data_IF_489515659054
#
_entry.id   IF_489515659054
#
_cell.length_a   1.000
_cell.length_b   1.000
_cell.length_c   1.000
_cell.angle_alpha   90.00
_cell.angle_beta   90.00
_cell.angle_gamma   90.00
#
_symmetry.space_group_name_H-M   'P 1'
#
loop_
_entity.id
_entity.type
_entity.pdbx_description
1 polymer ?
#
# COMPACT_ATOMS: atom_id res chain seq x y z
N UNK A 1 30.70 39.94 -79.45
CA UNK A 1 29.70 39.00 -79.43
C UNK A 1 29.79 38.03 -77.93
N UNK A 2 28.87 38.70 -76.80
CA UNK A 2 29.43 37.86 -75.78
C UNK A 2 28.35 36.82 -75.30
N UNK A 3 28.67 35.91 -75.31
CA UNK A 3 27.99 34.74 -75.04
C UNK A 3 27.64 34.58 -73.19
N UNK A 4 26.22 34.84 -73.12
CA UNK A 4 25.83 34.62 -72.22
C UNK A 4 25.27 33.15 -71.89
N UNK A 5 26.37 32.65 -70.81
CA UNK A 5 26.25 30.76 -70.27
C UNK A 5 24.88 31.36 -68.94
N UNK A 6 23.86 30.38 -69.24
CA UNK A 6 23.27 30.65 -67.94
C UNK A 6 23.21 29.05 -67.55
N UNK A 7 23.50 29.55 -66.74
CA UNK A 7 24.31 27.96 -65.67
C UNK A 7 22.69 27.64 -64.59
N UNK A 8 22.63 25.94 -65.33
CA UNK A 8 21.46 25.54 -64.82
C UNK A 8 21.86 24.83 -63.94
N UNK A 9 20.93 25.19 -62.25
CA UNK A 9 21.50 24.63 -61.55
C UNK A 9 20.88 22.68 -61.34
N UNK A 10 20.98 21.38 -61.71
CA UNK A 10 20.47 20.91 -61.87
C UNK A 10 20.19 20.55 -60.24
N UNK A 11 18.76 19.88 -59.71
CA UNK A 11 18.21 19.86 -58.05
C UNK A 11 18.20 18.17 -58.73
N UNK A 12 19.68 17.75 -57.73
CA UNK A 12 19.59 16.30 -57.46
C UNK A 12 18.80 15.51 -56.44
N UNK A 13 18.01 15.45 -56.40
CA UNK A 13 17.04 14.64 -55.17
C UNK A 13 17.83 13.43 -55.34
N UNK A 14 18.55 13.87 -54.23
CA UNK A 14 19.86 12.04 -53.82
C UNK A 14 19.30 11.48 -52.93
N UNK A 15 18.64 10.46 -52.88
CA UNK A 15 17.46 9.61 -51.68
C UNK A 15 18.88 9.78 -50.73
N UNK A 16 18.46 9.07 -49.62
CA UNK A 16 19.09 8.43 -48.42
C UNK A 16 20.27 7.63 -48.76
N UNK A 17 21.54 7.27 -47.92
CA UNK A 17 22.43 6.66 -48.75
C UNK A 17 21.98 5.48 -47.25
N UNK A 18 22.69 4.18 -47.74
CA UNK A 18 22.66 3.12 -46.47
C UNK A 18 23.24 3.24 -45.58
N UNK A 19 24.81 4.17 -45.34
CA UNK A 19 25.67 4.60 -44.43
C UNK A 19 24.74 5.54 -43.60
N UNK A 20 24.04 6.72 -44.19
CA UNK A 20 23.48 7.40 -43.66
C UNK A 20 21.81 6.64 -42.67
N UNK A 21 21.30 5.87 -43.69
CA UNK A 21 20.12 4.73 -42.49
C UNK A 21 20.37 4.30 -41.24
N UNK A 22 21.74 3.71 -41.58
CA UNK A 22 22.69 3.13 -40.16
C UNK A 22 22.75 3.72 -39.11
N UNK A 23 23.28 4.78 -39.86
CA UNK A 23 23.40 6.20 -38.59
C UNK A 23 22.25 6.60 -38.08
N UNK A 24 20.95 7.11 -38.66
CA UNK A 24 19.91 7.40 -37.94
C UNK A 24 19.42 6.02 -37.11
N UNK A 25 19.43 4.76 -37.66
CA UNK A 25 19.12 3.56 -36.59
C UNK A 25 19.77 3.65 -35.59
N UNK A 26 21.24 3.79 -35.28
CA UNK A 26 22.21 3.40 -34.24
C UNK A 26 21.51 4.67 -33.13
N UNK A 27 21.10 6.10 -33.58
CA UNK A 27 21.10 7.16 -32.74
C UNK A 27 19.86 6.66 -32.24
N UNK A 28 18.63 6.41 -33.05
CA UNK A 28 17.20 6.09 -32.50
C UNK A 28 17.01 4.45 -31.86
N UNK A 29 17.98 3.40 -31.72
CA UNK A 29 18.13 2.56 -31.29
C UNK A 29 18.49 2.77 -29.32
N UNK A 30 19.77 3.45 -29.51
CA UNK A 30 20.68 3.95 -28.40
C UNK A 30 19.55 5.09 -27.39
N UNK A 31 18.80 6.48 -27.95
CA UNK A 31 17.27 6.87 -27.26
C UNK A 31 16.33 5.98 -27.07
N UNK A 32 15.80 5.12 -27.70
CA UNK A 32 14.73 4.05 -27.65
C UNK A 32 14.88 3.48 -26.09
N UNK A 33 16.38 2.83 -26.13
CA UNK A 33 16.48 2.02 -24.89
C UNK A 33 16.61 2.99 -23.77
N UNK A 34 17.75 4.48 -23.79
CA UNK A 34 17.18 5.36 -22.91
C UNK A 34 16.14 5.07 -22.07
N UNK A 35 14.87 5.88 -22.93
CA UNK A 35 13.61 5.95 -23.03
C UNK A 35 12.97 4.80 -22.45
N UNK A 36 13.51 3.42 -22.65
CA UNK A 36 12.53 2.42 -22.18
C UNK A 36 13.09 1.88 -20.44
N UNK A 37 14.18 1.75 -20.00
CA UNK A 37 15.24 1.37 -19.16
C UNK A 37 14.41 2.93 -17.92
N UNK A 38 14.48 4.45 -18.30
CA UNK A 38 13.59 5.07 -17.17
C UNK A 38 12.45 4.96 -17.07
N UNK A 39 11.02 4.71 -18.18
CA UNK A 39 10.05 4.36 -18.08
C UNK A 39 9.59 3.30 -16.78
N UNK A 40 10.62 2.24 -16.91
CA UNK A 40 10.56 1.21 -15.93
C UNK A 40 10.68 1.54 -14.30
N UNK A 41 11.73 2.13 -14.48
CA UNK A 41 11.72 2.66 -12.99
C UNK A 41 11.12 3.92 -12.20
N UNK A 42 10.30 4.75 -13.20
CA UNK A 42 9.24 5.58 -13.10
C UNK A 42 8.10 4.42 -13.05
N UNK A 43 7.69 3.73 -13.95
CA UNK A 43 6.38 2.37 -13.49
C UNK A 43 6.26 2.05 -12.17
N UNK A 44 7.74 1.51 -11.61
CA UNK A 44 7.66 1.24 -10.11
C UNK A 44 7.14 2.06 -8.77
N UNK A 45 8.27 3.28 -9.05
CA UNK A 45 7.68 4.75 -7.95
C UNK A 45 6.02 5.00 -8.10
N UNK A 46 5.73 4.89 -9.02
CA UNK A 46 4.26 4.97 -9.34
C UNK A 46 3.36 4.03 -8.92
N UNK A 47 3.29 2.74 -8.92
CA UNK A 47 3.16 1.54 -8.32
C UNK A 47 2.97 1.66 -6.78
N UNK A 48 4.10 1.57 -6.67
CA UNK A 48 4.37 2.40 -4.77
C UNK A 48 3.41 3.07 -4.14
N UNK A 49 3.92 4.12 -4.84
CA UNK A 49 2.84 5.39 -4.49
C UNK A 49 1.21 5.25 -4.51
N UNK A 50 0.49 4.36 -5.98
CA UNK A 50 -0.49 4.40 -5.55
C UNK A 50 -0.84 2.63 -4.50
N UNK A 51 -0.10 1.81 -4.13
CA UNK A 51 0.01 1.27 -3.10
C UNK A 51 -0.32 1.48 -2.14
N UNK A 52 0.51 2.75 -1.33
CA UNK A 52 0.58 3.32 -0.31
C UNK A 52 -0.96 4.54 -0.40
N UNK A 53 -1.56 4.85 -1.37
CA UNK A 53 -2.69 5.11 -1.21
C UNK A 53 -3.87 4.35 -1.16
N UNK A 54 -3.91 3.48 -1.71
CA UNK A 54 -4.70 2.31 -1.98
C UNK A 54 -4.92 1.51 -0.20
N UNK A 55 -4.00 1.62 1.01
CA UNK A 55 -3.55 1.23 2.09
C UNK A 55 -4.18 2.17 2.76
N UNK A 56 -3.79 3.88 2.16
CA UNK A 56 -4.75 4.31 2.96
C UNK A 56 -6.26 4.50 2.90
N UNK A 57 -6.61 4.83 1.84
CA UNK A 57 -8.23 4.67 1.56
C UNK A 57 -8.61 3.67 2.02
N UNK A 58 -7.48 2.07 2.30
CA UNK A 58 -8.48 1.20 3.15
C UNK A 58 -8.67 1.77 4.74
N UNK A 59 -7.31 2.62 5.12
CA UNK A 59 -7.83 2.83 6.30
C UNK A 59 -8.95 3.98 6.92
N UNK A 60 -8.91 5.00 5.43
CA UNK A 60 -9.99 5.95 5.67
C UNK A 60 -11.34 4.80 5.78
N UNK A 61 -11.33 4.18 4.93
CA UNK A 61 -12.88 3.12 4.67
C UNK A 61 -12.92 2.40 6.16
N UNK A 62 -12.34 1.40 6.90
CA UNK A 62 -12.47 1.41 8.24
C UNK A 62 -12.95 2.25 9.58
N UNK A 63 -11.76 3.58 9.47
CA UNK A 63 -12.26 4.67 10.16
C UNK A 63 -13.93 5.45 9.82
N UNK A 64 -14.09 5.45 8.25
CA UNK A 64 -15.96 5.69 8.48
C UNK A 64 -16.39 4.68 8.86
N UNK A 65 -16.63 2.72 8.75
CA UNK A 65 -17.33 2.54 8.74
C UNK A 65 -17.48 2.09 9.93
N UNK A 66 -16.37 2.35 10.85
CA UNK A 66 -16.70 2.65 12.36
C UNK A 66 -17.47 3.49 12.92
N UNK A 67 -17.19 4.95 12.46
CA UNK A 67 -17.97 5.80 12.91
C UNK A 67 -19.11 6.19 12.48
N UNK A 68 -19.47 5.44 10.72
CA UNK A 68 -21.15 5.25 10.83
C UNK A 68 -22.09 4.22 11.64
N UNK A 69 -21.51 3.07 12.12
CA UNK A 69 -21.62 2.07 12.89
C UNK A 69 -22.52 1.24 11.54
N UNK A 70 -21.64 1.31 10.75
CA UNK A 70 -22.09 -0.24 9.94
C UNK A 70 -21.98 -1.30 10.53
N UNK A 71 -23.23 -2.11 10.21
CA UNK A 71 -23.23 -3.89 10.45
C UNK A 71 -22.87 -4.36 9.27
N UNK A 72 -21.74 -5.40 9.94
CA UNK A 72 -21.10 -6.34 9.09
C UNK A 72 -22.42 -7.54 8.73
N UNK A 73 -22.35 -7.86 7.65
CA UNK A 73 -23.62 -8.58 6.58
C UNK A 73 -23.19 -10.18 7.11
N UNK A 74 -22.66 -10.60 7.68
CA UNK A 74 -22.14 -12.09 8.12
C UNK A 74 -22.20 -12.41 9.37
N UNK A 75 -22.36 -11.32 10.43
CA UNK A 75 -22.09 -11.98 11.71
C UNK A 75 -22.66 -11.10 12.90
N UNK A 76 -23.90 -10.73 13.10
CA UNK A 76 -24.58 -10.40 13.84
C UNK A 76 -24.63 -10.58 15.09
N UNK A 77 -24.05 -10.71 16.01
CA UNK A 77 -24.18 -10.78 17.61
C UNK A 77 -26.12 -9.95 18.05
N UNK A 78 -27.26 -11.34 18.02
CA UNK A 78 -28.58 -10.59 18.34
C UNK A 78 -28.76 -9.70 19.95
N UNK A 79 -27.73 -8.65 19.94
CA UNK A 79 -27.87 -8.01 20.75
C UNK A 79 -27.70 -6.85 21.31
N UNK A 80 -29.04 -5.62 21.11
CA UNK A 80 -28.85 -4.21 20.80
C UNK A 80 -28.03 -3.98 22.67
N UNK A 81 -27.71 -3.20 22.59
CA UNK A 81 -26.87 -1.77 21.86
C UNK A 81 -25.59 -2.29 21.63
N UNK A 82 -25.43 -3.44 20.96
CA UNK A 82 -23.95 -3.74 20.44
C UNK A 82 -23.17 -2.84 19.17
N UNK A 83 -21.74 -2.53 18.89
CA UNK A 83 -21.75 -1.96 17.73
C UNK A 83 -20.25 -2.00 17.13
N UNK A 84 -19.85 -2.34 16.03
CA UNK A 84 -18.57 -3.07 15.32
C UNK A 84 -17.90 -1.94 15.88
N UNK A 85 -16.66 -2.53 15.63
CA UNK A 85 -15.39 -1.76 15.07
C UNK A 85 -14.90 -2.25 14.03
N UNK A 86 -14.03 -1.68 13.43
CA UNK A 86 -13.25 -2.07 12.43
C UNK A 86 -12.00 -1.97 11.98
N UNK A 87 -11.15 -2.43 11.64
CA UNK A 87 -9.72 -2.32 11.94
C UNK A 87 -9.25 -3.02 10.72
N UNK A 88 -7.60 -2.69 10.32
CA UNK A 88 -7.17 -3.67 9.37
C UNK A 88 -5.58 -4.36 10.29
N UNK A 89 -5.33 -5.22 9.53
CA UNK A 89 -4.23 -6.00 10.63
C UNK A 89 -3.24 -6.55 9.22
N UNK A 90 -2.12 -6.38 9.80
CA UNK A 90 -1.18 -6.49 8.94
C UNK A 90 -0.13 -7.67 9.67
N UNK A 91 0.58 -8.57 8.83
CA UNK A 91 1.39 -9.76 9.63
C UNK A 91 2.73 -9.77 9.14
N UNK A 92 3.99 -10.17 9.77
CA UNK A 92 5.46 -10.40 8.93
C UNK A 92 4.92 -11.72 8.06
N UNK A 93 3.51 -12.46 8.28
CA UNK A 93 3.59 -14.39 7.90
C UNK A 93 3.04 -13.76 6.54
N UNK A 94 2.31 -12.93 6.17
CA UNK A 94 1.54 -12.69 4.59
C UNK A 94 1.87 -11.48 4.63
N UNK A 95 3.35 -11.04 4.14
CA UNK A 95 3.40 -9.66 3.53
C UNK A 95 2.87 -9.20 2.57
N UNK A 96 2.22 -10.40 1.67
CA UNK A 96 1.29 -9.62 0.45
C UNK A 96 0.26 -9.57 0.30
N UNK A 97 -0.18 -9.47 1.51
CA UNK A 97 -1.64 -9.33 1.85
C UNK A 97 -1.78 -8.42 3.13
N UNK A 98 -2.96 -7.63 3.30
CA UNK A 98 -3.34 -7.79 4.44
C UNK A 98 -5.04 -7.65 4.65
N UNK A 99 -5.25 -7.64 5.99
CA UNK A 99 -7.21 -8.09 6.38
C UNK A 99 -7.88 -7.33 6.55
N UNK A 100 -9.30 -6.44 6.68
CA UNK A 100 -9.54 -6.24 6.64
C UNK A 100 -10.63 -6.48 7.88
N UNK A 101 -11.01 -6.20 9.06
CA UNK A 101 -11.85 -7.11 10.05
C UNK A 101 -12.83 -6.15 10.36
N UNK A 102 -14.19 -6.49 11.32
CA UNK A 102 -14.86 -6.04 11.94
C UNK A 102 -14.69 -6.70 12.82
N UNK A 103 -14.27 -6.34 13.95
CA UNK A 103 -13.72 -6.67 15.72
C UNK A 103 -15.33 -6.72 16.57
N UNK A 104 -15.69 -8.07 16.24
CA UNK A 104 -17.42 -8.57 16.96
C UNK A 104 -17.14 -8.80 18.38
N UNK A 105 -16.31 -9.10 19.30
CA UNK A 105 -16.15 -9.03 20.55
C UNK A 105 -15.44 -7.74 21.63
N UNK A 106 -15.58 -6.54 20.63
CA UNK A 106 -14.83 -5.09 21.04
C UNK A 106 -13.17 -5.64 22.00
N UNK A 107 -12.93 -6.53 21.42
CA UNK A 107 -11.42 -7.18 22.15
C UNK A 107 -9.92 -6.10 21.32
N UNK A 108 -10.58 -5.09 20.27
CA UNK A 108 -9.69 -4.33 19.21
C UNK A 108 -8.84 -5.24 18.48
N UNK A 109 -8.41 -6.09 18.66
CA UNK A 109 -7.91 -7.04 18.09
C UNK A 109 -8.67 -7.84 17.51
N UNK A 110 -8.04 -8.43 16.10
CA UNK A 110 -8.62 -9.20 15.23
C UNK A 110 -8.59 -10.82 15.90
N UNK A 111 -9.55 -11.50 16.42
CA UNK A 111 -9.63 -12.80 16.99
C UNK A 111 -9.79 -14.08 15.93
N UNK A 112 -10.17 -13.62 14.72
CA UNK A 112 -10.59 -14.69 13.67
C UNK A 112 -9.33 -15.87 13.09
N UNK A 113 -9.60 -16.35 12.20
CA UNK A 113 -8.82 -17.64 11.54
C UNK A 113 -8.30 -16.99 10.50
N UNK A 114 -6.61 -16.78 10.25
CA UNK A 114 -6.48 -16.19 9.15
C UNK A 114 -6.56 -17.13 8.18
N UNK A 115 -7.18 -16.63 7.14
CA UNK A 115 -8.14 -17.05 5.66
C UNK A 115 -8.16 -18.21 5.35
N UNK A 116 -9.07 -18.10 4.42
CA UNK A 116 -9.70 -17.42 3.60
C UNK A 116 -10.62 -16.61 4.07
N UNK A 117 -11.14 -15.39 4.14
CA UNK A 117 -12.38 -14.86 4.06
C UNK A 117 -12.63 -14.42 2.76
N UNK A 118 -14.56 -14.36 2.77
CA UNK A 118 -14.93 -14.53 4.26
C UNK A 118 -14.83 -15.82 4.53
N UNK A 119 -14.78 -16.68 5.82
CA UNK A 119 -14.70 -17.74 6.42
C UNK A 119 -16.26 -17.94 6.30
N UNK A 120 -16.42 -19.01 5.18
CA UNK A 120 -17.91 -19.91 5.68
C UNK A 120 -18.48 -20.77 6.91
N UNK A 121 -17.53 -20.39 8.21
CA UNK A 121 -17.66 -20.94 9.52
C UNK A 121 -18.68 -20.92 9.84
N UNK A 122 -19.79 -21.26 10.51
CA UNK A 122 -21.40 -20.79 10.87
C UNK A 122 -21.10 -20.14 12.15
N UNK A 123 -19.63 -21.28 12.98
CA UNK A 123 -19.20 -21.35 14.90
C UNK A 123 -19.06 -20.29 15.25
N UNK A 124 -18.25 -19.50 14.75
CA UNK A 124 -17.36 -18.24 15.17
C UNK A 124 -17.74 -16.86 14.51
N UNK A 125 -17.23 -16.23 15.65
CA UNK A 125 -17.66 -14.68 14.84
C UNK A 125 -16.52 -14.75 14.05
N UNK A 126 -16.99 -14.48 12.63
CA UNK A 126 -16.60 -14.22 11.59
C UNK A 126 -16.00 -12.33 11.79
N UNK A 127 -15.09 -12.01 12.11
CA UNK A 127 -14.26 -10.75 11.91
C UNK A 127 -13.86 -10.91 10.64
N UNK A 128 -13.16 -11.32 9.99
CA UNK A 128 -12.69 -11.30 9.09
C UNK A 128 -13.85 -11.06 7.90
N UNK A 129 -13.34 -9.63 7.20
CA UNK A 129 -14.33 -9.11 6.13
C UNK A 129 -13.96 -9.22 4.43
N UNK A 130 -12.49 -9.11 4.45
CA UNK A 130 -11.70 -8.79 2.85
C UNK A 130 -10.34 -9.07 3.28
N UNK A 131 -9.66 -10.26 2.74
CA UNK A 131 -8.52 -10.06 2.52
C UNK A 131 -8.30 -9.55 1.14
N UNK A 132 -7.23 -8.33 1.56
CA UNK A 132 -6.48 -7.89 0.62
C UNK A 132 -5.55 -7.76 0.03
N UNK A 133 -4.77 -8.42 -1.34
CA UNK A 133 -4.12 -8.79 -1.89
C UNK A 133 -3.38 -7.65 -2.51
N UNK A 134 -1.91 -7.83 -2.22
CA UNK A 134 -1.13 -6.75 -2.60
C UNK A 134 -0.64 -7.20 -4.35
N UNK A 135 -0.94 -6.35 -5.10
CA UNK A 135 -0.76 -6.22 -6.29
C UNK A 135 0.82 -6.19 -6.99
N UNK A 136 1.44 -6.98 -8.13
CA UNK A 136 2.49 -6.11 -8.89
C UNK A 136 4.03 -6.72 -7.84
N UNK A 137 3.26 -7.36 -6.95
CA UNK A 137 5.14 -8.18 -6.36
C UNK A 137 5.63 -7.21 -5.20
N UNK A 138 4.79 -5.89 -5.03
CA UNK A 138 4.81 -5.60 -3.84
C UNK A 138 4.66 -6.18 -3.04
N UNK A 139 5.50 -6.14 -1.52
CA UNK A 139 5.31 -6.56 -0.40
C UNK A 139 5.23 -5.52 0.86
N UNK A 140 4.77 -5.68 2.39
CA UNK A 140 5.22 -5.08 3.75
C UNK A 140 6.67 -5.56 3.83
N UNK A 141 7.40 -4.58 3.91
CA UNK A 141 9.02 -5.58 4.93
C UNK A 141 8.80 -5.61 5.95
N UNK A 142 8.49 -4.15 6.76
CA UNK A 142 8.84 -3.93 8.22
C UNK A 142 6.99 -3.53 8.45
N UNK A 143 7.12 -3.82 9.69
CA UNK A 143 6.25 -3.25 10.47
C UNK A 143 6.93 -2.97 12.25
N UNK A 144 6.63 -1.18 12.29
CA UNK A 144 7.62 -1.07 13.21
C UNK A 144 6.42 0.00 14.03
N UNK A 145 6.72 -0.12 15.65
CA UNK A 145 5.89 1.05 16.68
C UNK A 145 6.98 1.79 17.03
N UNK A 146 6.53 3.04 17.65
CA UNK A 146 7.25 4.18 17.62
C UNK A 146 7.02 4.71 18.86
N UNK A 147 8.06 4.62 20.21
CA UNK A 147 7.94 5.07 21.26
C UNK A 147 9.16 6.15 21.87
N UNK A 148 8.36 7.20 21.58
CA UNK A 148 10.08 8.36 21.29
C UNK A 148 10.25 8.37 20.35
N UNK A 149 11.73 8.04 20.43
CA UNK A 149 12.56 8.37 19.44
C UNK A 149 12.88 6.22 18.76
N UNK A 150 12.43 5.63 19.65
CA UNK A 150 12.69 4.37 19.85
C UNK A 150 11.65 3.28 18.81
N UNK A 151 12.26 2.79 17.46
CA UNK A 151 11.57 2.05 16.92
C UNK A 151 11.79 0.46 17.20
N UNK A 152 11.04 -0.07 17.13
CA UNK A 152 10.47 -1.51 17.68
C UNK A 152 9.77 -2.34 16.54
N UNK A 153 10.16 -2.93 15.44
CA UNK A 153 9.73 -4.33 14.69
C UNK A 153 8.61 -5.03 15.85
N UNK A 154 7.48 -5.20 15.02
CA UNK A 154 6.67 -6.21 15.80
C UNK A 154 6.46 -7.09 13.85
N UNK A 155 5.84 -8.40 14.83
CA UNK A 155 5.36 -9.22 13.85
C UNK A 155 4.06 -8.91 13.26
N UNK A 156 3.36 -8.89 14.10
CA UNK A 156 1.53 -8.70 13.96
C UNK A 156 1.12 -7.17 14.45
N UNK A 157 0.87 -5.78 13.45
CA UNK A 157 -0.25 -4.95 13.69
C UNK A 157 -1.79 -5.16 13.47
N UNK A 158 -2.37 -4.46 14.69
CA UNK A 158 -3.85 -4.22 14.71
C UNK A 158 -3.90 -3.18 14.37
N UNK A 159 -5.05 -2.13 13.74
CA UNK A 159 -5.35 -0.64 14.00
C UNK A 159 -6.38 -0.69 13.64
N UNK A 160 -7.29 -0.69 14.87
CA UNK A 160 -9.17 -0.71 14.90
C UNK A 160 -9.23 0.74 15.37
N UNK A 161 -10.74 1.37 14.66
CA UNK A 161 -11.52 2.40 14.72
C UNK A 161 -12.57 1.87 15.28
N UNK A 162 -12.86 2.84 16.89
CA UNK A 162 -13.99 2.33 17.45
C UNK A 162 -14.61 3.61 17.82
N UNK A 163 -15.82 3.91 17.68
CA UNK A 163 -16.98 4.94 17.94
C UNK A 163 -16.81 5.60 19.24
N UNK A 164 -17.15 6.18 19.69
CA UNK A 164 -17.49 7.49 18.81
C UNK A 164 -16.14 8.37 18.19
N UNK A 165 -14.84 7.83 18.75
CA UNK A 165 -13.64 8.62 18.69
C UNK A 165 -13.45 8.31 16.97
N UNK A 166 -12.14 9.30 16.23
CA UNK A 166 -11.89 9.30 15.09
C UNK A 166 -10.60 8.26 15.36
N UNK A 167 -9.99 8.46 16.20
CA UNK A 167 -8.97 7.91 16.74
C UNK A 167 -8.48 6.45 16.24
N UNK A 168 -7.09 6.18 16.10
CA UNK A 168 -6.93 4.79 15.98
C UNK A 168 -6.62 4.12 17.14
N UNK A 169 -6.66 3.10 17.42
CA UNK A 169 -6.31 2.12 18.89
C UNK A 169 -5.58 1.16 18.21
N UNK A 170 -4.32 1.48 18.42
CA UNK A 170 -2.94 0.62 18.16
C UNK A 170 -2.59 -0.43 18.78
N UNK A 171 -2.78 -1.51 18.29
CA UNK A 171 -2.30 -2.77 19.05
C UNK A 171 -1.53 -3.78 18.49
N UNK A 172 -0.93 -4.86 19.09
CA UNK A 172 -0.28 -5.80 18.46
C UNK A 172 -0.43 -7.15 18.92
N UNK A 173 0.22 -7.97 18.70
CA UNK A 173 0.33 -9.75 19.22
C UNK A 173 1.58 -10.41 18.65
N UNK A 174 1.92 -11.35 19.60
CA UNK A 174 3.46 -12.36 19.22
C UNK A 174 4.23 -11.51 19.55
N UNK A 175 4.67 -9.95 19.95
CA UNK A 175 5.77 -9.48 20.82
C UNK A 175 5.80 -9.28 22.05
N UNK A 176 7.19 -9.76 23.43
CA UNK A 176 7.05 -8.68 24.12
C UNK A 176 6.58 -7.63 24.33
N UNK A 177 6.62 -6.57 23.63
CA UNK A 177 6.29 -5.17 24.06
C UNK A 177 4.78 -5.28 23.88
N UNK A 178 4.13 -6.04 22.86
CA UNK A 178 2.88 -6.20 23.03
C UNK A 178 2.21 -5.90 24.00
N UNK A 179 2.54 -6.83 25.41
CA UNK A 179 1.85 -7.36 26.41
C UNK A 179 1.91 -5.39 26.95
N UNK A 180 2.99 -4.90 27.46
CA UNK A 180 3.01 -3.67 27.94
C UNK A 180 2.43 -2.44 27.08
N UNK A 181 1.78 -2.46 25.89
CA UNK A 181 1.07 -1.64 24.89
C UNK A 181 -0.55 -2.54 25.55
N UNK A 182 -0.99 -3.77 25.86
CA UNK A 182 -1.66 -3.78 25.81
C UNK A 182 -2.37 -3.84 27.52
N UNK A 183 -1.66 -3.96 28.23
CA UNK A 183 -1.76 -2.93 29.52
C UNK A 183 -1.86 -1.37 29.59
N UNK A 184 -1.20 -1.12 29.03
CA UNK A 184 -1.27 0.55 28.47
C UNK A 184 0.08 0.93 29.24
N UNK A 185 1.04 0.25 29.90
CA UNK A 185 2.07 1.01 30.14
C UNK A 185 3.18 2.07 29.15
N UNK A 186 2.55 1.74 28.41
CA UNK A 186 3.31 2.13 26.75
C UNK A 186 2.82 2.60 26.05
N UNK A 187 2.36 4.12 25.81
CA UNK A 187 1.81 4.60 24.72
C UNK A 187 2.63 4.73 23.54
N UNK A 188 2.25 4.42 22.66
CA UNK A 188 2.72 4.31 20.95
C UNK A 188 2.62 5.97 20.93
N UNK A 189 3.51 6.42 20.01
CA UNK A 189 3.13 7.72 19.12
C UNK A 189 2.86 7.99 17.37
N UNK A 190 3.37 6.67 16.71
CA UNK A 190 3.07 5.74 15.28
C UNK A 190 3.31 4.91 15.35
N UNK A 191 2.47 3.83 14.68
CA UNK A 191 3.10 2.66 13.54
C UNK A 191 3.75 3.17 12.41
N UNK A 192 4.59 2.89 12.27
CA UNK A 192 5.08 2.99 10.32
C UNK A 192 4.98 1.26 9.85
N UNK A 193 4.18 1.66 8.90
CA UNK A 193 4.59 0.28 7.79
C UNK A 193 4.85 0.59 6.75
N UNK A 194 6.32 -0.16 6.19
CA UNK A 194 7.20 -0.16 4.97
C UNK A 194 6.78 -0.55 3.95
N UNK A 195 6.54 -0.45 2.71
CA UNK A 195 6.07 -0.94 1.85
C UNK A 195 6.93 -0.87 0.69
N UNK A 196 7.31 -2.28 0.14
CA UNK A 196 8.97 -2.52 -0.73
C UNK A 196 8.39 -3.00 -2.28
N UNK A 197 9.20 -2.50 -3.16
CA UNK A 197 9.30 -3.58 -4.29
C UNK A 197 10.29 -4.13 -4.23
N UNK A 198 10.42 -5.46 -5.02
CA UNK A 198 11.20 -6.18 -5.33
C UNK A 198 12.47 -6.15 -6.07
N UNK A 199 12.21 -4.40 -6.51
CA UNK A 199 13.52 -3.56 -7.14
C UNK A 199 13.85 -2.59 -6.07
N UNK A 200 13.93 -2.77 -5.00
CA UNK A 200 14.30 -1.96 -3.69
C UNK A 200 13.80 -0.51 -3.60
N UNK A 201 12.51 0.18 -4.44
CA UNK A 201 12.22 1.40 -3.75
C UNK A 201 10.88 0.98 -2.79
N UNK A 202 10.89 1.90 -1.84
CA UNK A 202 10.18 2.16 -0.92
C UNK A 202 9.31 2.71 -0.70
N UNK A 203 8.25 2.48 0.30
CA UNK A 203 7.49 3.86 0.59
C UNK A 203 6.79 3.40 2.28
N UNK A 204 6.89 4.68 2.85
CA UNK A 204 6.55 4.35 4.39
C UNK A 204 5.34 5.28 5.10
N UNK A 205 4.23 4.55 5.52
CA UNK A 205 3.33 4.97 5.99
C UNK A 205 2.97 4.69 7.25
N UNK A 206 2.79 6.18 7.51
CA UNK A 206 2.25 6.33 9.55
C UNK A 206 1.27 6.68 9.75
N UNK A 207 0.94 5.65 10.92
CA UNK A 207 -0.20 5.98 11.12
C UNK A 207 -0.21 6.40 12.51
N UNK A 208 -1.22 7.49 13.22
CA UNK A 208 -1.02 7.88 14.72
C UNK A 208 -2.55 7.09 15.02
N UNK A 209 -2.39 7.40 16.61
CA UNK A 209 -3.23 7.25 17.80
C UNK A 209 -4.29 8.40 17.36
N UNK A 210 -3.94 9.17 16.74
CA UNK A 210 -5.25 10.13 16.49
C UNK A 210 -6.06 10.15 15.19
N UNK A 211 -5.90 8.78 14.75
CA UNK A 211 -6.18 8.54 12.97
C UNK A 211 -5.82 9.29 12.21
N UNK A 212 -4.37 9.93 12.16
CA UNK A 212 -3.97 11.00 11.07
C UNK A 212 -3.54 9.27 10.66
N UNK A 213 -3.37 9.96 9.01
CA UNK A 213 -2.42 8.69 8.21
C UNK A 213 -1.72 9.69 7.37
N UNK A 214 -0.25 9.70 7.54
CA UNK A 214 0.86 10.31 6.72
C UNK A 214 1.59 9.48 5.78
N UNK A 215 1.50 9.43 4.24
CA UNK A 215 2.34 9.16 3.71
C UNK A 215 3.64 9.92 3.37
N UNK A 216 4.65 8.65 2.85
CA UNK A 216 6.45 9.26 2.69
C UNK A 216 6.77 8.28 1.42
#
# INVERSE_FOLDING_TARGET
>A
MAKNLKFKIKNSNSGMTYVELIVVLSIFSIMSAIGLFSYKEFQIKVDIKNLANDIALKFVQAQKESTTGKLPVLSMPSADPWKPSYGLLFTSDSPSAFLYFADLDQGKVFDGPYIPCPSNDPGNSVECLETITITKGNFVSDISIFIGATATEISEAHITFTRPDSGATLRCTGDSICAQIADGTTIIDFLQITISSPQGTSSLIKVYPSGRIQLN
#
